data_IF_093557528694
#
_entry.id   IF_093557528694
#
_cell.length_a   1.000
_cell.length_b   1.000
_cell.length_c   1.000
_cell.angle_alpha   90.00
_cell.angle_beta   90.00
_cell.angle_gamma   90.00
#
_symmetry.space_group_name_H-M   'P 1'
#
loop_
_entity.id
_entity.type
_entity.pdbx_description
1 polymer ?
#
# COMPACT_ATOMS: atom_id res chain seq x y z
N UNK A 1 6.23 -8.23 -6.28
CA UNK A 1 4.37 -8.66 -6.53
C UNK A 1 3.73 -9.25 -5.55
N UNK A 2 4.33 -10.84 -5.32
CA UNK A 2 3.20 -12.35 -4.86
C UNK A 2 3.16 -11.48 -3.41
N UNK A 3 4.65 -11.06 -2.62
CA UNK A 3 4.95 -10.81 -1.34
C UNK A 3 3.91 -9.22 -0.93
N UNK A 4 4.61 -8.28 -1.74
CA UNK A 4 3.67 -7.44 -1.42
C UNK A 4 2.04 -7.29 -1.71
N UNK A 5 1.14 -8.11 -2.41
CA UNK A 5 -0.24 -8.30 -2.26
C UNK A 5 -0.59 -9.08 -1.64
N UNK A 6 0.45 -9.94 -1.25
CA UNK A 6 -0.30 -11.63 -0.22
C UNK A 6 -0.45 -10.55 1.34
N UNK A 7 1.28 -9.89 1.69
CA UNK A 7 1.04 -8.34 2.91
C UNK A 7 0.03 -7.90 2.48
N UNK A 8 -0.44 -7.10 1.86
CA UNK A 8 -1.38 -6.31 1.68
C UNK A 8 -2.99 -6.93 2.47
N UNK A 9 -3.28 -8.33 1.45
CA UNK A 9 -4.64 -8.61 1.66
C UNK A 9 -4.48 -9.56 3.00
N UNK A 10 -3.26 -9.71 3.42
CA UNK A 10 -3.19 -9.90 5.57
C UNK A 10 -3.94 -8.65 5.87
N UNK A 11 -4.44 -7.72 5.79
CA UNK A 11 -5.22 -6.98 6.17
C UNK A 11 -6.87 -7.48 6.01
N UNK A 12 -7.25 -7.83 5.35
CA UNK A 12 -8.87 -8.45 5.56
C UNK A 12 -8.76 -9.54 6.06
N UNK A 13 -7.46 -9.92 7.63
CA UNK A 13 -7.64 -10.46 8.38
C UNK A 13 -7.73 -10.09 9.53
N UNK A 14 -7.60 -8.46 9.89
CA UNK A 14 -7.52 -8.00 10.93
C UNK A 14 -6.02 -6.70 10.56
N UNK A 15 -6.18 -5.73 11.53
CA UNK A 15 -5.35 -4.55 11.51
C UNK A 15 -4.14 -5.61 12.40
N UNK A 16 -4.69 -5.92 13.62
CA UNK A 16 -3.11 -6.39 13.95
C UNK A 16 -2.42 -7.36 13.05
N UNK A 17 -2.66 -8.22 12.05
CA UNK A 17 -2.17 -9.26 11.32
C UNK A 17 -1.27 -8.20 10.23
N UNK A 18 -2.42 -7.62 9.89
CA UNK A 18 -1.28 -6.57 8.89
C UNK A 18 -0.69 -5.46 9.58
N UNK A 19 -0.34 -5.07 10.56
CA UNK A 19 0.43 -4.43 11.12
C UNK A 19 1.70 -5.13 11.77
N UNK A 20 1.08 -5.81 12.07
CA UNK A 20 2.42 -7.51 12.43
C UNK A 20 3.50 -7.33 11.33
N UNK A 21 2.95 -7.53 9.92
CA UNK A 21 3.61 -7.91 9.03
C UNK A 21 4.23 -6.79 8.41
N UNK A 22 3.78 -5.31 8.62
CA UNK A 22 4.20 -4.18 8.92
C UNK A 22 5.84 -3.72 9.53
N UNK A 23 5.83 -3.86 10.86
CA UNK A 23 6.65 -4.06 11.47
C UNK A 23 7.56 -4.93 11.05
N UNK A 24 7.58 -6.16 10.66
CA UNK A 24 8.76 -7.11 10.05
C UNK A 24 9.29 -6.97 9.30
N UNK A 25 8.33 -6.23 8.12
CA UNK A 25 9.04 -5.21 6.93
C UNK A 25 9.92 -3.95 6.92
N UNK A 26 9.70 -3.64 8.29
CA UNK A 26 10.30 -2.02 8.51
C UNK A 26 11.69 -2.58 9.89
N UNK A 27 11.91 -4.07 10.20
CA UNK A 27 12.61 -4.94 11.02
C UNK A 27 14.15 -4.03 10.81
N UNK A 28 14.55 -4.18 9.50
CA UNK A 28 15.74 -3.77 8.93
C UNK A 28 16.14 -2.40 9.29
N UNK A 29 15.72 -1.83 9.46
CA UNK A 29 15.99 -0.15 10.31
C UNK A 29 16.34 0.44 9.07
N UNK A 30 17.94 1.34 9.49
CA UNK A 30 18.68 1.86 8.72
C UNK A 30 19.11 1.17 7.33
N UNK A 31 18.97 -0.34 7.56
CA UNK A 31 19.35 -0.98 6.54
C UNK A 31 18.46 -1.18 5.19
N UNK A 32 16.83 -0.76 6.02
CA UNK A 32 15.76 -0.65 4.83
C UNK A 32 15.89 -0.46 3.18
N UNK A 33 16.20 1.32 3.61
CA UNK A 33 16.83 1.90 2.03
C UNK A 33 17.55 1.12 1.45
N UNK A 34 19.00 0.64 1.77
CA UNK A 34 19.75 0.19 0.99
C UNK A 34 19.00 -1.67 0.25
N UNK A 35 18.22 -2.36 0.81
CA UNK A 35 17.29 -3.20 0.52
C UNK A 35 16.38 -3.14 -0.34
N UNK A 36 16.11 -1.81 -0.30
CA UNK A 36 14.72 -1.43 -1.15
C UNK A 36 15.42 -1.19 -2.46
N UNK A 37 16.15 -0.36 -2.33
CA UNK A 37 16.98 0.14 -4.03
C UNK A 37 17.63 -0.72 -4.61
N UNK A 38 18.55 -1.66 -3.64
CA UNK A 38 18.91 -3.50 -4.14
C UNK A 38 17.72 -4.01 -5.01
N UNK A 39 17.05 -4.03 -4.01
CA UNK A 39 16.20 -5.26 -4.09
C UNK A 39 14.87 -5.13 -4.79
N UNK A 40 14.27 -3.69 -5.11
CA UNK A 40 13.19 -3.15 -5.48
C UNK A 40 13.49 -2.72 -6.42
N UNK A 41 13.91 -1.20 -6.06
CA UNK A 41 13.93 0.05 -7.28
C UNK A 41 14.92 -0.32 -8.33
N UNK A 42 15.86 -0.57 -7.94
CA UNK A 42 16.68 -0.52 -9.18
C UNK A 42 16.57 -1.72 -10.20
N UNK A 43 16.34 -3.22 -9.63
CA UNK A 43 15.20 -3.75 -10.45
C UNK A 43 14.59 -3.26 -11.69
N UNK A 44 13.02 -2.75 -10.76
CA UNK A 44 12.25 -2.43 -11.43
C UNK A 44 12.28 -1.26 -12.03
N UNK A 45 13.45 -0.34 -11.94
CA UNK A 45 14.10 0.64 -12.58
C UNK A 45 13.93 0.46 -14.37
N UNK A 46 15.21 -0.48 -13.96
CA UNK A 46 16.06 -1.17 -15.35
C UNK A 46 14.65 -2.30 -16.38
N UNK A 47 13.86 -3.01 -15.34
CA UNK A 47 12.77 -3.45 -16.57
C UNK A 47 11.80 -2.32 -16.88
N UNK A 48 11.62 -1.13 -16.29
CA UNK A 48 10.68 -0.31 -16.75
C UNK A 48 11.23 0.38 -17.81
N UNK A 49 12.52 0.99 -17.67
CA UNK A 49 13.14 1.65 -18.87
C UNK A 49 13.47 0.85 -19.68
N UNK A 50 13.42 -0.85 -19.89
CA UNK A 50 13.80 -1.48 -21.30
C UNK A 50 12.70 -2.04 -21.75
N UNK A 51 11.59 -2.05 -20.64
CA UNK A 51 10.04 -2.18 -20.99
C UNK A 51 9.12 -0.90 -21.99
N UNK A 52 9.93 0.05 -21.53
CA UNK A 52 9.39 1.67 -22.44
C UNK A 52 10.13 1.85 -23.76
N UNK A 53 11.27 0.86 -23.71
CA UNK A 53 11.94 0.87 -24.85
C UNK A 53 11.13 0.07 -25.93
N UNK A 54 11.16 -1.21 -25.75
CA UNK A 54 10.77 -2.44 -25.87
C UNK A 54 9.01 -2.03 -26.80
N UNK A 55 7.90 -1.38 -25.65
CA UNK A 55 6.99 -0.60 -25.97
C UNK A 55 6.74 0.40 -27.19
N UNK A 56 7.88 1.48 -27.32
CA UNK A 56 8.05 2.54 -28.44
C UNK A 56 8.51 2.09 -30.01
N UNK A 57 9.80 0.60 -29.54
CA UNK A 57 10.33 -0.01 -30.56
C UNK A 57 9.06 -1.20 -31.53
N UNK A 58 8.16 -2.03 -30.66
CA UNK A 58 7.42 -2.81 -30.93
C UNK A 58 6.44 -2.92 -32.08
N UNK A 59 6.09 -3.62 -32.98
CA UNK A 59 5.57 -3.48 -33.97
C UNK A 59 3.92 -4.40 -33.59
N UNK A 60 2.47 -3.59 -33.61
CA UNK A 60 1.78 -4.28 -33.67
C UNK A 60 1.12 -4.83 -34.64
N UNK A 61 0.42 -5.67 -34.51
CA UNK A 61 -0.58 -6.03 -35.77
C UNK A 61 -2.19 -6.52 -35.34
N UNK A 62 -2.41 -6.50 -34.54
CA UNK A 62 -3.98 -7.00 -34.07
C UNK A 62 -5.14 -6.06 -34.88
N UNK A 63 -4.67 -5.05 -35.64
CA UNK A 63 -6.01 -4.68 -36.43
C UNK A 63 -6.24 -5.47 -37.83
N UNK A 64 -5.38 -6.23 -38.46
CA UNK A 64 -5.42 -7.69 -39.25
C UNK A 64 -5.39 -8.68 -38.93
N UNK A 65 -4.95 -9.10 -37.99
CA UNK A 65 -4.79 -10.25 -37.26
C UNK A 65 -5.10 -10.72 -35.81
N UNK A 66 -6.16 -10.84 -35.73
CA UNK A 66 -6.71 -11.62 -34.07
C UNK A 66 -6.33 -12.60 -33.45
N UNK A 67 -4.87 -12.63 -33.89
CA UNK A 67 -4.80 -13.87 -32.90
C UNK A 67 -4.92 -13.67 -31.35
N UNK A 68 -4.92 -15.11 -30.18
CA UNK A 68 -4.78 -14.58 -29.82
C UNK A 68 -3.31 -14.35 -28.53
N UNK A 69 -1.74 -14.84 -29.22
CA UNK A 69 -0.74 -14.12 -29.14
C UNK A 69 -0.69 -12.87 -29.44
N UNK A 70 -1.07 -11.81 -30.83
CA UNK A 70 -1.14 -10.61 -31.06
C UNK A 70 -1.77 -10.10 -30.04
N UNK A 71 -2.76 -10.45 -29.66
CA UNK A 71 -4.02 -9.68 -28.26
C UNK A 71 -2.82 -9.61 -26.68
N UNK A 72 -2.65 -10.71 -26.81
CA UNK A 72 -1.80 -10.80 -25.29
C UNK A 72 -0.12 -9.62 -25.24
N UNK A 73 0.53 -9.70 -26.75
CA UNK A 73 1.42 -8.73 -27.14
C UNK A 73 1.18 -7.84 -26.94
N UNK A 74 -0.03 -7.35 -27.35
CA UNK A 74 -0.73 -5.92 -27.41
C UNK A 74 -0.83 -5.54 -26.01
N UNK A 75 -1.68 -6.16 -25.40
CA UNK A 75 -1.90 -5.96 -23.74
C UNK A 75 -1.25 -6.11 -22.59
N UNK A 76 0.19 -7.00 -22.90
CA UNK A 76 1.56 -6.26 -22.09
C UNK A 76 2.42 -5.24 -22.26
N UNK A 77 1.65 -4.77 -23.06
CA UNK A 77 2.44 -2.83 -23.13
C UNK A 77 1.24 -1.97 -22.66
N UNK A 78 0.21 -2.27 -22.82
CA UNK A 78 -1.04 -1.52 -22.69
C UNK A 78 -0.82 -1.96 -21.22
N UNK A 79 -0.72 -3.02 -20.69
CA UNK A 79 -0.55 -3.06 -19.09
C UNK A 79 0.55 -2.86 -18.45
N UNK A 80 1.86 -2.88 -19.21
CA UNK A 80 2.83 -2.35 -18.72
C UNK A 80 3.00 -0.40 -18.14
N UNK A 81 2.64 -0.11 -19.53
CA UNK A 81 2.34 1.25 -19.08
C UNK A 81 1.41 2.19 -18.16
N UNK A 82 0.39 1.01 -18.11
CA UNK A 82 -0.45 1.50 -17.09
C UNK A 82 0.06 1.37 -15.39
N UNK A 83 0.73 -0.12 -15.79
CA UNK A 83 1.39 -0.61 -14.67
C UNK A 83 2.61 0.43 -13.91
N UNK A 84 3.51 0.97 -15.37
CA UNK A 84 4.16 2.35 -14.91
C UNK A 84 3.53 3.88 -14.29
N UNK A 85 2.19 4.27 -14.86
CA UNK A 85 1.70 5.71 -14.22
C UNK A 85 1.02 5.25 -12.92
N UNK A 86 0.51 3.66 -12.74
CA UNK A 86 0.13 3.49 -11.48
C UNK A 86 1.26 3.00 -10.18
N UNK A 87 2.47 3.07 -10.81
CA UNK A 87 3.59 2.83 -10.02
C UNK A 87 3.90 4.26 -9.61
N UNK A 88 3.74 5.16 -10.64
CA UNK A 88 4.24 6.07 -10.20
C UNK A 88 3.80 7.36 -8.97
N UNK A 89 2.29 7.19 -9.16
CA UNK A 89 1.17 7.75 -8.18
C UNK A 89 1.32 7.03 -7.10
N UNK A 90 1.40 5.52 -6.96
CA UNK A 90 1.07 4.79 -5.97
C UNK A 90 2.57 5.35 -4.98
N UNK A 91 3.79 5.15 -5.51
CA UNK A 91 4.77 5.47 -4.65
C UNK A 91 4.49 7.35 -4.16
N UNK A 92 3.96 8.07 -5.01
CA UNK A 92 3.54 9.29 -4.73
C UNK A 92 2.78 9.60 -3.78
N UNK A 93 1.53 9.11 -3.68
CA UNK A 93 0.33 8.96 -3.23
C UNK A 93 0.50 8.39 -1.52
N UNK A 94 0.81 6.95 -1.14
CA UNK A 94 1.22 6.77 -0.33
C UNK A 94 2.31 7.33 0.40
N UNK A 95 3.65 7.15 -0.35
CA UNK A 95 4.62 7.21 -0.09
C UNK A 95 5.69 9.10 -0.46
N UNK A 96 5.22 9.36 -0.67
CA UNK A 96 5.55 10.88 -1.08
C UNK A 96 7.21 11.06 -1.88
N UNK A 97 7.25 9.66 -2.22
CA UNK A 97 8.50 9.56 -3.40
C UNK A 97 9.89 9.88 -2.30
N UNK A 98 10.44 11.20 -2.18
CA UNK A 98 11.85 11.44 -1.29
C UNK A 98 11.11 11.77 -0.23
N UNK A 99 12.24 11.51 0.45
CA UNK A 99 12.25 11.04 2.24
C UNK A 99 12.92 12.58 2.84
N UNK A 100 13.10 13.53 2.08
CA UNK A 100 13.38 14.92 2.60
C UNK A 100 12.15 15.74 2.99
N UNK A 101 12.72 16.67 4.51
CA UNK A 101 11.58 16.99 5.29
C UNK A 101 10.67 18.22 4.21
N UNK A 102 11.37 18.94 3.13
CA UNK A 102 11.00 19.94 3.20
C UNK A 102 9.93 19.69 1.90
N UNK A 103 10.31 18.65 0.97
CA UNK A 103 9.39 17.42 0.18
C UNK A 103 8.35 16.96 0.76
N UNK A 104 8.64 16.19 1.48
CA UNK A 104 7.67 15.68 2.59
C UNK A 104 6.13 16.71 3.10
N UNK A 105 7.02 17.68 3.51
CA UNK A 105 5.94 18.32 3.99
C UNK A 105 4.96 19.85 2.51
N UNK A 106 5.41 19.13 1.74
CA UNK A 106 4.98 20.33 0.11
C UNK A 106 3.86 18.78 -0.25
N UNK A 107 4.48 17.73 -0.24
CA UNK A 107 3.35 16.84 -0.66
C UNK A 107 2.34 16.45 -0.11
N UNK A 108 2.31 16.49 1.71
CA UNK A 108 1.31 16.01 2.50
C UNK A 108 0.60 16.82 2.32
N UNK A 109 1.26 18.33 2.09
CA UNK A 109 -0.17 19.61 1.93
C UNK A 109 -1.05 19.42 0.74
N UNK A 110 -0.48 18.46 -0.35
CA UNK A 110 -1.15 18.21 -1.29
C UNK A 110 -2.27 17.04 -1.38
N UNK A 111 -2.17 16.25 -0.39
CA UNK A 111 -2.69 14.95 -0.22
C UNK A 111 -2.30 14.23 -0.16
N UNK A 112 -0.60 13.79 -0.18
CA UNK A 112 -0.34 12.75 -0.60
C UNK A 112 1.25 12.07 0.29
N UNK A 113 1.62 11.16 0.39
CA UNK A 113 2.74 10.45 1.25
C UNK A 113 1.75 10.23 2.64
N UNK A 114 0.71 10.13 2.38
CA UNK A 114 -0.13 9.70 3.67
C UNK A 114 -0.02 8.26 4.55
N UNK A 115 0.55 7.26 4.10
CA UNK A 115 1.24 6.15 4.76
C UNK A 115 1.92 6.60 5.56
N UNK A 116 1.63 5.64 7.20
CA UNK A 116 2.57 5.46 8.28
C UNK A 116 2.67 4.80 8.62
N UNK A 117 3.75 3.94 8.53
CA UNK A 117 4.02 2.05 9.01
C UNK A 117 3.79 1.83 10.32
N UNK A 118 3.36 2.44 11.40
CA UNK A 118 3.21 2.44 12.41
C UNK A 118 2.25 2.57 12.63
N UNK A 119 1.29 3.22 11.68
CA UNK A 119 -0.49 3.16 11.98
C UNK A 119 -0.99 2.90 10.56
N UNK A 120 -0.27 2.16 10.19
CA UNK A 120 -0.57 1.21 8.36
C UNK A 120 -2.22 1.08 8.02
N UNK A 121 -2.56 0.09 8.74
CA UNK A 121 -4.08 -0.03 8.25
C UNK A 121 -4.84 0.99 8.23
N UNK A 122 -4.66 2.01 9.53
CA UNK A 122 -5.44 3.44 9.55
C UNK A 122 -5.56 4.21 8.46
N UNK A 123 -4.18 4.58 8.29
CA UNK A 123 -3.60 5.15 7.05
C UNK A 123 -4.04 4.78 5.99
N UNK A 124 -3.53 3.71 5.47
CA UNK A 124 -3.83 3.15 4.06
C UNK A 124 -5.13 3.05 3.77
N UNK A 125 -6.18 3.25 4.83
CA UNK A 125 -7.98 3.20 4.41
C UNK A 125 -8.15 4.63 4.25
N UNK A 126 -7.44 5.37 5.34
CA UNK A 126 -7.61 6.68 4.78
C UNK A 126 -7.28 7.10 3.80
N UNK A 127 -6.47 6.66 3.20
CA UNK A 127 -5.43 7.52 2.00
C UNK A 127 -6.69 6.78 0.81
N UNK A 128 -7.60 5.93 1.29
CA UNK A 128 -8.41 5.51 0.07
C UNK A 128 -9.40 6.10 -0.04
N UNK A 129 -9.58 7.07 0.95
CA UNK A 129 -11.13 8.14 0.63
C UNK A 129 -11.90 8.22 -0.65
N UNK A 130 -12.83 8.75 -0.44
CA UNK A 130 -13.71 8.71 -1.88
C UNK A 130 -13.80 7.61 -3.04
N UNK A 131 -13.57 7.68 -4.48
CA UNK A 131 -13.69 6.73 -5.32
C UNK A 131 -12.48 7.03 -6.63
N UNK A 132 -12.13 8.00 -6.11
CA UNK A 132 -11.27 7.91 -7.27
C UNK A 132 -9.77 7.15 -7.16
N UNK A 133 -9.03 7.12 -5.96
CA UNK A 133 -8.15 6.69 -5.49
C UNK A 133 -8.60 5.12 -5.37
N UNK A 134 -9.80 4.56 -4.76
CA UNK A 134 -9.97 2.68 -5.19
C UNK A 134 -10.48 2.69 -6.57
N UNK A 135 -10.82 3.39 -7.50
CA UNK A 135 -10.82 3.32 -8.54
C UNK A 135 -9.45 3.23 -9.08
N UNK A 136 -8.74 3.47 -9.11
CA UNK A 136 -7.34 4.00 -10.04
C UNK A 136 -6.44 2.94 -9.69
N UNK A 137 -6.46 2.54 -8.30
CA UNK A 137 -6.17 1.64 -7.58
C UNK A 137 -6.55 0.20 -8.38
N UNK A 138 -7.67 -0.27 -7.99
CA UNK A 138 -8.38 -1.40 -8.68
C UNK A 138 -7.60 -1.54 -10.11
N UNK A 139 -7.85 -0.55 -10.68
CA UNK A 139 -7.06 -0.98 -12.48
C UNK A 139 -5.63 -1.01 -12.31
N UNK A 140 -4.71 -0.31 -11.42
CA UNK A 140 -3.51 -0.70 -11.61
C UNK A 140 -3.34 -1.44 -10.86
N UNK A 141 -3.49 -2.44 -10.05
CA UNK A 141 -3.57 -3.71 -9.37
C UNK A 141 -3.75 -4.34 -10.87
N UNK A 142 -4.88 -4.73 -11.17
CA UNK A 142 -5.22 -5.39 -12.47
C UNK A 142 -4.19 -5.76 -13.41
N UNK A 143 -3.89 -4.45 -13.55
CA UNK A 143 -2.95 -4.61 -14.96
C UNK A 143 -1.66 -4.95 -14.57
N UNK A 144 -1.18 -4.99 -13.36
CA UNK A 144 0.21 -4.83 -12.98
C UNK A 144 -0.12 -7.10 -12.84
N UNK A 145 -1.01 -7.70 -12.16
CA UNK A 145 -1.45 -8.82 -12.21
C UNK A 145 -1.64 -9.53 -13.89
N UNK A 146 -1.95 -8.44 -14.65
CA UNK A 146 -2.05 -9.31 -16.06
C UNK A 146 -0.18 -8.94 -16.63
N UNK A 147 -0.05 -8.16 -16.39
CA UNK A 147 1.80 -7.43 -17.01
C UNK A 147 2.75 -8.82 -16.20
N UNK A 148 2.27 -9.02 -14.62
CA UNK A 148 3.58 -10.33 -14.24
C UNK A 148 2.88 -12.13 -15.03
N UNK A 149 2.15 -11.88 -15.10
CA UNK A 149 1.58 -13.66 -15.35
C UNK A 149 1.70 -13.79 -16.94
N UNK A 150 1.03 -12.33 -17.86
CA UNK A 150 1.68 -12.80 -19.47
C UNK A 150 3.46 -12.54 -19.45
N UNK A 151 4.08 -11.44 -18.75
CA UNK A 151 5.20 -11.58 -18.58
C UNK A 151 5.87 -12.79 -18.38
N UNK A 152 5.21 -13.68 -17.11
CA UNK A 152 6.34 -14.90 -17.09
C UNK A 152 6.00 -15.66 -17.81
N UNK A 153 5.01 -16.00 -18.63
CA UNK A 153 4.54 -16.57 -20.05
C UNK A 153 5.39 -16.84 -21.12
N UNK A 154 5.75 -14.86 -21.17
CA UNK A 154 6.78 -14.60 -22.70
C UNK A 154 8.50 -14.82 -22.00
N UNK A 155 8.30 -15.09 -20.88
CA UNK A 155 10.07 -15.10 -20.42
C UNK A 155 10.21 -16.47 -20.89
N UNK A 156 9.34 -17.73 -20.29
CA UNK A 156 9.61 -18.72 -20.56
C UNK A 156 9.71 -19.41 -21.96
N UNK A 157 9.13 -18.39 -22.60
CA UNK A 157 9.85 -18.50 -24.25
C UNK A 157 11.12 -18.22 -24.31
N UNK A 158 11.43 -17.16 -24.33
CA UNK A 158 12.67 -16.32 -24.24
C UNK A 158 13.94 -17.09 -23.50
N UNK A 159 13.55 -17.76 -22.73
CA UNK A 159 14.76 -18.62 -21.84
C UNK A 159 14.41 -19.82 -22.24
N UNK A 160 13.65 -20.62 -22.81
CA UNK A 160 13.78 -21.52 -23.13
C UNK A 160 12.96 -22.72 -22.50
N UNK A 161 12.07 -22.23 -21.58
CA UNK A 161 11.61 -23.16 -20.84
C UNK A 161 10.32 -23.77 -21.00
N UNK A 162 9.45 -23.33 -22.28
CA UNK A 162 8.43 -23.95 -22.84
C UNK A 162 8.30 -23.17 -24.70
N UNK A 163 9.48 -24.14 -25.32
CA UNK A 163 9.57 -23.76 -26.60
C UNK A 163 8.85 -24.54 -27.24
N UNK A 164 8.36 -25.25 -27.25
CA UNK A 164 6.70 -26.54 -28.30
C UNK A 164 5.68 -25.81 -28.00
N UNK A 165 5.14 -25.89 -28.98
CA UNK A 165 3.51 -25.78 -28.95
C UNK A 165 2.89 -26.63 -27.76
N UNK A 166 3.17 -28.09 -27.21
CA UNK A 166 2.55 -28.61 -26.26
C UNK A 166 3.23 -27.91 -24.99
N UNK A 167 4.09 -27.60 -24.77
CA UNK A 167 5.02 -26.71 -23.76
C UNK A 167 4.25 -25.18 -23.81
N UNK A 168 3.85 -24.43 -24.85
CA UNK A 168 3.45 -23.20 -24.53
C UNK A 168 2.06 -23.25 -23.68
N UNK A 169 1.07 -24.41 -24.68
CA UNK A 169 -0.36 -25.03 -24.08
C UNK A 169 -0.26 -25.24 -22.49
N UNK A 170 0.75 -26.36 -22.23
CA UNK A 170 0.53 -26.29 -20.68
C UNK A 170 1.00 -24.94 -19.59
N UNK A 171 1.61 -23.86 -20.33
CA UNK A 171 2.46 -23.25 -19.84
C UNK A 171 1.43 -21.85 -18.95
N UNK A 172 0.38 -22.02 -20.52
CA UNK A 172 -0.60 -21.24 -20.68
C UNK A 172 -1.54 -21.31 -19.71
N UNK A 173 -2.04 -22.69 -19.57
CA UNK A 173 -2.76 -22.67 -17.91
C UNK A 173 -2.36 -22.34 -17.03
N UNK A 174 -0.83 -22.69 -16.70
CA UNK A 174 -0.31 -22.58 -15.47
C UNK A 174 -0.64 -20.77 -15.40
N UNK A 175 -0.15 -20.04 -15.85
CA UNK A 175 0.15 -18.88 -16.19
C UNK A 175 -1.24 -17.81 -15.66
N UNK A 176 -2.17 -18.49 -16.76
CA UNK A 176 -3.66 -18.37 -16.57
C UNK A 176 -3.79 -18.22 -14.71
N UNK A 177 -3.66 -19.43 -14.39
CA UNK A 177 -3.84 -19.95 -13.11
C UNK A 177 -3.25 -19.12 -12.40
N UNK A 178 -1.62 -19.28 -11.98
CA UNK A 178 -1.22 -18.18 -11.68
C UNK A 178 -1.80 -16.45 -11.22
N UNK A 179 -2.31 -16.30 -12.79
CA UNK A 179 -3.05 -14.50 -12.45
C UNK A 179 -4.18 -14.35 -12.01
N UNK A 180 -4.63 -15.81 -12.55
CA UNK A 180 -6.52 -15.62 -11.58
C UNK A 180 -6.67 -15.57 -9.95
N UNK A 181 -4.85 -16.10 -9.68
CA UNK A 181 -4.69 -16.51 -8.16
C UNK A 181 -4.40 -15.29 -7.44
N UNK A 182 -3.49 -14.59 -8.18
CA UNK A 182 -3.15 -13.58 -7.62
C UNK A 182 -4.01 -12.28 -7.94
N UNK A 183 -4.84 -12.29 -9.15
CA UNK A 183 -5.91 -11.14 -8.90
C UNK A 183 -6.81 -11.23 -7.94
N UNK A 184 -7.02 -12.64 -7.37
CA UNK A 184 -8.08 -12.64 -6.05
C UNK A 184 -7.27 -12.02 -4.95
N UNK A 185 -6.11 -12.84 -5.04
CA UNK A 185 -5.06 -11.78 -3.63
C UNK A 185 -5.60 -10.56 -3.84
N UNK A 186 -5.22 -9.88 -5.07
CA UNK A 186 -5.32 -8.64 -4.97
C UNK A 186 -6.35 -7.52 -4.95
N UNK A 187 -7.81 -8.05 -5.46
CA UNK A 187 -8.15 -7.62 -5.31
C UNK A 187 -9.43 -7.81 -3.58
N UNK A 188 -8.41 -8.51 -2.87
CA UNK A 188 -8.58 -8.68 -1.65
C UNK A 188 -8.05 -7.76 -0.96
N UNK A 189 -6.72 -7.42 -1.24
CA UNK A 189 -5.70 -6.56 -0.58
C UNK A 189 -6.64 -5.03 -1.11
N UNK A 190 -7.15 -5.07 -1.81
CA UNK A 190 -7.66 -3.87 -2.23
C UNK A 190 -9.11 -3.66 -1.65
N UNK A 191 -9.80 -4.64 -1.54
CA UNK A 191 -10.96 -4.76 -0.32
C UNK A 191 -11.11 -4.25 1.02
N UNK A 192 -10.18 -4.60 1.07
CA UNK A 192 -9.52 -4.71 2.53
C UNK A 192 -8.92 -3.30 2.94
N UNK A 193 -8.15 -2.35 1.87
CA UNK A 193 -7.97 -1.08 1.82
C UNK A 193 -9.35 -0.07 1.70
N UNK A 194 -10.26 -0.55 1.25
CA UNK A 194 -11.58 0.57 0.90
C UNK A 194 -12.77 0.18 1.02
N UNK A 195 -12.81 -0.94 2.06
CA UNK A 195 -14.68 -1.52 2.66
C UNK A 195 -14.02 -0.78 3.95
N UNK A 196 -13.20 0.21 4.58
CA UNK A 196 -13.89 0.17 6.19
C UNK A 196 -14.37 1.95 6.18
N UNK A 197 -14.75 1.76 7.10
CA UNK A 197 -15.47 2.76 7.35
C UNK A 197 -14.66 4.47 7.81
N UNK A 198 -15.28 5.25 8.19
CA UNK A 198 -14.36 5.99 9.35
C UNK A 198 -14.00 6.18 10.47
N UNK A 199 -15.52 5.29 10.97
CA UNK A 199 -15.16 5.22 12.56
C UNK A 199 -14.75 3.43 12.73
N UNK A 200 -14.33 2.70 11.25
CA UNK A 200 -13.53 1.39 11.67
C UNK A 200 -12.20 2.08 11.70
N UNK A 201 -11.76 3.19 10.57
CA UNK A 201 -10.44 3.69 10.78
C UNK A 201 -9.67 4.22 12.11
N UNK A 202 -11.11 4.95 13.01
CA UNK A 202 -10.54 5.28 14.32
C UNK A 202 -10.36 4.06 15.35
N UNK A 203 -11.06 2.65 15.08
CA UNK A 203 -10.55 2.40 15.77
C UNK A 203 -9.39 1.30 15.44
N UNK A 204 -9.17 1.39 14.50
CA UNK A 204 -8.16 0.62 13.53
C UNK A 204 -6.64 1.73 14.25
N UNK A 205 -6.86 2.10 14.46
CA UNK A 205 -5.96 3.48 14.83
C UNK A 205 -5.72 3.04 16.43
N UNK A 206 -6.60 2.92 17.16
CA UNK A 206 -6.46 2.92 18.65
C UNK A 206 -5.44 1.41 18.74
N UNK A 207 -6.37 0.48 18.19
CA UNK A 207 -5.25 -0.71 17.87
C UNK A 207 -4.06 -0.74 17.62
N UNK A 208 -2.89 0.46 16.47
CA UNK A 208 -2.13 0.53 16.04
C UNK A 208 -1.17 1.04 17.54
N UNK A 209 -1.70 2.38 17.58
CA UNK A 209 -1.24 3.00 18.94
C UNK A 209 -0.99 1.82 20.18
N UNK A 210 -1.71 1.20 20.64
CA UNK A 210 -1.51 0.49 22.09
C UNK A 210 -0.60 -0.86 20.83
N UNK A 211 -0.80 -1.41 20.43
CA UNK A 211 0.51 -2.41 19.09
C UNK A 211 1.76 -1.78 19.65
N UNK A 212 1.94 -0.13 19.02
CA UNK A 212 2.89 0.58 19.20
C UNK A 212 3.72 0.85 20.00
N UNK A 213 2.69 1.07 21.25
CA UNK A 213 3.37 1.26 22.58
C UNK A 213 3.96 -0.07 23.43
N UNK A 214 3.02 -0.91 23.29
CA UNK A 214 3.89 -2.37 23.80
C UNK A 214 4.86 -2.97 22.65
N UNK A 215 5.18 -2.70 21.25
CA UNK A 215 6.17 -3.22 20.81
C UNK A 215 7.28 -2.58 20.93
N UNK A 216 6.99 -0.98 21.42
CA UNK A 216 8.49 -0.04 21.89
C UNK A 216 8.71 -0.60 23.34
N UNK A 217 7.85 -0.71 24.44
CA UNK A 217 8.19 -1.63 25.42
C UNK A 217 8.90 -2.87 25.58
N UNK A 218 8.83 -3.65 24.53
CA UNK A 218 9.03 -5.06 24.40
C UNK A 218 10.51 -4.87 23.31
N UNK A 219 10.53 -3.26 23.20
CA UNK A 219 12.41 -3.20 21.96
C UNK A 219 11.55 -3.65 20.55
N UNK A 220 11.02 -4.28 20.43
CA UNK A 220 10.39 -4.81 18.88
C UNK A 220 10.28 -4.41 17.77
N UNK A 221 10.74 -2.58 17.93
CA UNK A 221 10.14 -1.50 17.52
C UNK A 221 11.13 -0.32 18.01
N UNK A 222 12.06 0.15 17.25
CA UNK A 222 12.68 1.71 17.72
C UNK A 222 11.67 2.84 17.78
N UNK A 223 11.56 3.37 18.51
CA UNK A 223 11.15 4.97 19.27
C UNK A 223 11.69 5.76 17.66
N UNK A 224 10.54 5.71 16.58
CA UNK A 224 10.24 6.46 15.96
C UNK A 224 9.26 7.16 15.34
N UNK A 225 9.26 8.52 16.14
CA UNK A 225 7.68 9.05 16.01
C UNK A 225 7.56 9.76 14.56
N UNK A 226 8.36 9.86 13.69
CA UNK A 226 8.31 10.41 11.63
C UNK A 226 7.60 9.10 11.16
N UNK A 227 7.24 7.85 11.68
CA UNK A 227 6.93 6.85 10.75
C UNK A 227 5.05 6.58 11.58
N UNK A 228 5.05 7.33 12.98
CA UNK A 228 3.75 7.60 12.98
C UNK A 228 2.56 8.44 12.51
N UNK A 229 1.20 8.45 12.18
CA UNK A 229 0.49 9.54 12.12
C UNK A 229 0.67 10.29 13.49
N UNK A 230 0.65 12.04 12.95
CA UNK A 230 0.92 12.88 14.26
C UNK A 230 -0.86 12.48 15.11
N UNK A 231 -0.74 11.85 16.72
CA UNK A 231 -1.87 11.90 17.30
C UNK A 231 -2.94 12.72 17.07
N UNK A 232 -3.86 12.36 17.05
CA UNK A 232 -5.03 13.75 17.06
C UNK A 232 -4.82 13.67 18.53
N UNK A 233 -4.87 14.90 19.24
CA UNK A 233 -4.78 15.04 21.00
C UNK A 233 -6.53 15.00 20.91
N UNK A 234 -7.16 14.05 21.00
CA UNK A 234 -8.06 13.56 21.91
C UNK A 234 -7.98 14.03 23.08
N UNK A 235 -8.44 15.02 23.33
CA UNK A 235 -8.38 15.78 24.90
C UNK A 235 -9.86 14.79 25.66
N UNK A 236 -9.82 13.91 25.50
CA UNK A 236 -10.38 13.07 26.42
C UNK A 236 -10.15 13.09 27.75
N UNK A 237 -10.11 14.03 28.88
CA UNK A 237 -9.88 14.06 30.21
C UNK A 237 -9.59 15.21 31.22
N UNK A 238 -10.28 16.23 30.30
CA UNK A 238 -10.40 17.91 31.39
C UNK A 238 -11.76 18.11 31.26
N UNK A 239 -13.08 17.87 31.22
CA UNK A 239 -14.14 17.74 31.41
C UNK A 239 -14.49 17.35 32.51
N UNK A 240 -14.69 16.67 33.05
CA UNK A 240 -14.92 15.24 34.19
C UNK A 240 -14.47 16.08 35.37
N UNK A 241 -13.24 16.78 36.06
CA UNK A 241 -12.72 16.97 37.08
C UNK A 241 -13.17 18.53 37.65
N UNK A 242 -13.78 19.19 36.88
CA UNK A 242 -14.04 20.99 37.24
C UNK A 242 -15.75 21.12 37.95
N UNK A 243 -16.21 19.97 37.45
CA UNK A 243 -17.47 20.26 37.67
C UNK A 243 -18.03 20.39 39.39
N UNK A 244 -16.68 19.91 40.11
CA UNK A 244 -17.01 19.55 41.87
C UNK A 244 -16.55 20.43 42.88
N UNK A 245 -16.28 21.22 42.48
CA UNK A 245 -15.59 22.36 43.43
C UNK A 245 -16.53 23.92 43.80
N UNK A 246 -17.32 23.96 43.31
CA UNK A 246 -18.15 25.14 44.16
C UNK A 246 -19.58 24.60 44.93
N UNK A 247 -18.77 24.84 45.93
CA UNK A 247 -19.97 24.36 47.05
C UNK A 247 -20.15 25.63 47.76
N UNK A 248 -21.53 25.85 48.48
CA UNK A 248 -22.07 27.52 48.86
C UNK A 248 -20.73 28.04 49.88
N UNK A 249 -20.90 29.08 49.61
CA UNK A 249 -20.15 30.12 50.75
C UNK A 249 -20.91 30.48 51.76
N UNK A 250 -20.19 29.71 52.66
CA UNK A 250 -20.81 30.36 54.23
C UNK A 250 -21.18 32.10 54.74
N UNK A 251 -22.27 32.75 54.93
CA UNK A 251 -21.96 33.79 55.38
C UNK A 251 -21.47 34.28 56.88
N UNK A 252 -21.00 35.05 57.01
CA UNK A 252 -19.81 35.65 58.45
C UNK A 252 -21.54 36.16 58.56
N UNK A 253 -21.72 36.30 60.14
CA UNK A 253 -22.83 36.32 61.29
C UNK A 253 -22.29 37.34 62.01
N UNK A 254 -22.23 38.64 61.95
CA UNK A 254 -21.46 39.73 62.69
C UNK A 254 -22.14 39.79 63.47
N UNK A 255 -22.10 39.44 64.67
CA UNK A 255 -22.51 39.94 66.44
C UNK A 255 -22.07 41.85 66.36
N UNK A 256 -22.95 42.65 66.97
CA UNK A 256 -22.42 43.50 67.82
C UNK A 256 -24.02 44.02 68.44
N UNK A 257 -23.86 43.75 69.52
CA UNK A 257 -24.55 44.85 70.43
C UNK A 257 -25.91 45.41 70.65
#
# INVERSE_FOLDING_TARGET
MVVHLTTNASFLTGTQTFQRAVYLIHAPGPLLPVIEWAFIFAPLLFHAILGVWIAKTGQNNTDRYRLTSNRRYWLQRVTGMIALVFLFFHILHLHGWFHADFWLHTVQAMGFGSFRPYNAGSTLAAAMNGWIWPAFYLVGVLSCVYHLANGLWTSGITWGLWISPAGQARASKVCVAFGVVLAVIGTTAWYAAVAPSADDVAEMRQIEDRMYDAALEAGLVPDMPEKRSAAETHSVGESLHAADLDGPKRDKVSTKR
#
